data_IF_873622325831
#
_entry.id   IF_873622325831
#
_cell.length_a   1.000
_cell.length_b   1.000
_cell.length_c   1.000
_cell.angle_alpha   90.00
_cell.angle_beta   90.00
_cell.angle_gamma   90.00
#
_symmetry.space_group_name_H-M   'P 1'
#
loop_
_entity.id
_entity.type
_entity.pdbx_description
1 polymer ?
#
# COMPACT_ATOMS: atom_id res chain seq x y z
N UNK A 1 -1.48 -3.62 12.51
CA UNK A 1 -2.80 -3.43 11.84
C UNK A 1 -2.75 -1.95 11.94
N UNK A 2 -2.66 -1.35 10.87
CA UNK A 2 -2.95 0.15 10.99
C UNK A 2 -4.14 0.56 11.35
N UNK A 3 -4.12 1.34 12.04
CA UNK A 3 -5.82 2.35 12.98
C UNK A 3 -5.66 3.07 12.43
N UNK A 4 -7.07 3.45 11.25
CA UNK A 4 -7.00 4.81 10.20
C UNK A 4 -8.01 5.55 11.45
N UNK A 5 -7.25 5.99 11.98
CA UNK A 5 -7.88 7.43 12.58
C UNK A 5 -7.86 8.68 11.46
N UNK A 6 -8.95 9.33 12.27
CA UNK A 6 -9.04 10.55 11.26
C UNK A 6 -7.89 11.60 11.00
N UNK A 7 -6.86 11.65 12.15
CA UNK A 7 -5.37 12.02 11.77
C UNK A 7 -4.71 10.89 10.64
N UNK A 8 -4.50 10.11 10.68
CA UNK A 8 -3.69 9.16 9.53
C UNK A 8 -4.17 9.06 8.61
N UNK A 9 -5.60 9.37 8.51
CA UNK A 9 -6.30 9.70 7.05
C UNK A 9 -6.14 11.13 6.35
N UNK A 10 -6.08 11.91 7.51
CA UNK A 10 -5.52 13.29 7.06
C UNK A 10 -3.97 13.22 6.62
N UNK A 11 -2.99 13.01 7.28
CA UNK A 11 -1.55 13.11 6.90
C UNK A 11 -1.00 11.91 5.62
N UNK A 12 -2.30 11.03 5.60
CA UNK A 12 -1.80 10.28 4.37
C UNK A 12 -2.15 10.72 2.85
N UNK A 13 -3.59 11.77 3.14
CA UNK A 13 -3.82 12.50 1.90
C UNK A 13 -3.53 13.59 1.54
N UNK A 14 -2.80 14.74 2.44
CA UNK A 14 -1.93 15.48 2.30
C UNK A 14 -0.59 15.11 1.72
N UNK A 15 -0.11 13.83 1.94
CA UNK A 15 1.36 13.42 1.69
C UNK A 15 0.79 13.13 0.02
N UNK A 16 -0.11 12.61 -0.21
CA UNK A 16 -0.31 12.13 -1.52
C UNK A 16 -0.86 12.78 -2.58
N UNK A 17 -1.13 14.08 -1.80
CA UNK A 17 -1.72 15.09 -2.36
C UNK A 17 -0.71 16.39 -2.81
N UNK A 18 0.41 16.03 -2.42
CA UNK A 18 1.68 16.46 -2.41
C UNK A 18 2.98 16.12 -3.72
N UNK A 19 2.88 14.75 -3.30
CA UNK A 19 3.29 14.00 -4.22
C UNK A 19 2.89 13.00 -5.63
N UNK A 20 3.89 12.52 -6.51
CA UNK A 20 2.87 12.06 -7.12
C UNK A 20 3.09 10.24 -7.10
N UNK A 21 3.21 10.21 -5.81
CA UNK A 21 3.89 8.87 -5.12
C UNK A 21 2.80 7.30 -6.08
N UNK A 22 1.35 7.72 -5.50
CA UNK A 22 0.22 6.56 -5.88
C UNK A 22 0.31 6.44 -7.50
N UNK A 23 0.46 7.69 -8.62
CA UNK A 23 0.25 7.62 -10.01
C UNK A 23 1.49 7.13 -10.10
N UNK A 24 2.20 7.37 -9.80
CA UNK A 24 3.88 6.74 -10.37
C UNK A 24 4.04 5.71 -9.98
N UNK A 25 3.62 4.85 -8.77
CA UNK A 25 3.55 3.45 -8.26
C UNK A 25 2.41 2.63 -9.80
N UNK A 26 1.48 3.30 -9.63
CA UNK A 26 0.79 2.56 -10.57
C UNK A 26 0.86 2.59 -12.39
N UNK A 27 1.89 3.45 -12.43
CA UNK A 27 2.22 3.62 -13.83
C UNK A 27 3.87 2.45 -14.16
N UNK A 28 4.09 2.40 -12.84
CA UNK A 28 5.14 1.00 -12.57
C UNK A 28 4.81 -0.47 -12.55
N UNK A 29 3.09 -0.42 -12.20
CA UNK A 29 2.25 -1.75 -12.11
C UNK A 29 1.53 -1.98 -13.15
N UNK A 30 0.86 -0.76 -13.96
CA UNK A 30 0.53 -1.02 -15.15
C UNK A 30 1.18 -1.44 -16.42
N UNK A 31 2.29 -1.30 -16.31
CA UNK A 31 3.34 -1.82 -17.52
C UNK A 31 3.22 -3.80 -17.22
N UNK A 32 2.46 -4.07 -16.20
CA UNK A 32 1.71 -5.46 -16.08
C UNK A 32 0.47 -6.23 -16.07
N UNK A 33 -0.32 -4.67 -16.31
CA UNK A 33 -1.85 -5.37 -16.13
C UNK A 33 -2.00 -4.86 -17.96
N UNK A 34 -3.11 -5.40 -18.30
CA UNK A 34 -4.02 -5.05 -19.68
C UNK A 34 -5.01 -4.33 -19.51
N UNK A 35 -5.89 -3.59 -20.85
CA UNK A 35 -6.83 -2.74 -20.30
C UNK A 35 -8.03 -3.70 -19.84
N UNK A 36 -8.01 -4.95 -20.14
CA UNK A 36 -9.56 -5.62 -20.15
C UNK A 36 -9.39 -6.10 -18.75
N UNK A 37 -8.05 -6.19 -18.02
CA UNK A 37 -7.95 -6.96 -16.59
C UNK A 37 -8.96 -6.39 -15.85
N UNK A 38 -9.46 -7.38 -15.05
CA UNK A 38 -10.11 -7.04 -13.57
C UNK A 38 -8.84 -7.54 -12.42
N UNK A 39 -8.61 -5.99 -11.61
CA UNK A 39 -7.88 -6.11 -10.79
C UNK A 39 -8.27 -5.79 -9.35
N UNK A 40 -7.68 -6.66 -8.83
CA UNK A 40 -8.57 -6.35 -6.91
C UNK A 40 -7.13 -6.00 -6.23
N UNK A 41 -7.18 -5.00 -5.72
CA UNK A 41 -6.35 -4.17 -5.07
C UNK A 41 -6.67 -4.70 -3.32
N UNK A 42 -5.85 -5.90 -2.74
CA UNK A 42 -5.91 -6.35 -1.66
C UNK A 42 -5.30 -5.07 -0.63
N UNK A 43 -6.16 -5.46 0.49
CA UNK A 43 -5.53 -4.17 1.03
C UNK A 43 -5.33 -2.99 1.43
N UNK A 44 -6.36 -2.08 0.41
CA UNK A 44 -6.33 -0.99 -0.23
C UNK A 44 -6.57 -0.20 0.51
N UNK A 45 -6.48 0.48 1.78
CA UNK A 45 -6.44 0.99 2.71
C UNK A 45 -7.52 2.21 2.38
N UNK A 46 -7.00 3.68 2.10
CA UNK A 46 -7.66 4.83 1.54
C UNK A 46 -8.03 4.35 0.04
N UNK A 47 -7.24 3.65 -0.67
CA UNK A 47 -7.80 3.77 -2.26
C UNK A 47 -7.20 4.64 -2.81
N UNK A 48 -6.11 4.93 -2.47
CA UNK A 48 -5.05 6.09 -3.46
C UNK A 48 -4.70 5.23 -4.53
N UNK A 49 -4.00 3.85 -4.23
CA UNK A 49 -3.35 3.51 -5.52
C UNK A 49 -4.64 2.54 -6.03
N UNK A 50 -5.85 2.26 -6.24
CA UNK A 50 -6.42 1.64 -6.29
C UNK A 50 -7.41 2.73 -7.73
N UNK A 51 -7.26 3.79 -7.29
CA UNK A 51 -7.55 4.98 -8.40
C UNK A 51 -6.94 5.13 -8.90
N UNK A 52 -5.93 5.11 -8.87
CA UNK A 52 -4.06 5.78 -10.00
C UNK A 52 -4.23 4.16 -10.82
N UNK A 53 -4.64 3.17 -10.21
CA UNK A 53 -4.77 1.88 -11.08
C UNK A 53 -6.31 2.07 -12.61
N UNK A 54 -6.89 2.87 -12.38
CA UNK A 54 -8.01 2.87 -13.21
C UNK A 54 -7.66 3.38 -14.72
N UNK A 55 -7.17 3.85 -15.20
CA UNK A 55 -6.31 4.04 -16.46
C UNK A 55 -5.78 2.43 -17.26
N UNK A 56 -4.97 1.82 -16.52
CA UNK A 56 -4.65 0.34 -16.76
C UNK A 56 -5.34 -1.11 -16.83
N UNK A 57 -6.59 -0.80 -16.35
CA UNK A 57 -7.16 -1.74 -16.14
C UNK A 57 -8.78 -1.87 -16.83
N UNK A 58 -9.68 -2.64 -16.84
CA UNK A 58 -11.34 -2.71 -17.22
C UNK A 58 -12.03 -2.24 -15.78
N UNK A 59 -11.80 -2.50 -14.52
CA UNK A 59 -12.16 -2.76 -13.57
C UNK A 59 -10.94 -2.91 -11.89
N UNK A 60 -11.28 -2.13 -11.24
CA UNK A 60 -10.63 -2.49 -10.30
C UNK A 60 -11.36 -2.48 -8.92
N UNK A 61 -11.48 -3.98 -8.00
CA UNK A 61 -11.97 -4.18 -6.66
C UNK A 61 -11.03 -4.05 -5.75
N UNK A 62 -11.17 -2.50 -4.84
CA UNK A 62 -10.50 -2.68 -3.63
C UNK A 62 -11.02 -2.64 -2.70
N UNK A 63 -10.59 -4.14 -1.78
CA UNK A 63 -10.72 -4.38 -0.29
C UNK A 63 -9.88 -4.14 0.64
N UNK A 64 -10.31 -3.57 2.21
CA UNK A 64 -9.84 -3.51 3.05
C UNK A 64 -11.10 -3.90 4.05
N UNK A 65 -10.00 -4.93 4.97
CA UNK A 65 -11.11 -4.91 6.21
C UNK A 65 -11.36 -3.87 6.95
N UNK A 66 -11.12 -1.98 7.02
CA UNK A 66 -11.50 -1.11 7.98
C UNK A 66 -12.80 -0.60 7.06
N UNK A 67 -13.93 -0.47 8.29
CA UNK A 67 -14.77 0.84 7.24
C UNK A 67 -14.45 1.57 7.25
N UNK A 68 -13.66 2.40 8.07
CA UNK A 68 -13.23 3.73 8.48
C UNK A 68 -12.20 3.97 6.69
N UNK A 69 -11.61 2.87 6.68
CA UNK A 69 -10.85 3.54 5.29
C UNK A 69 -11.27 3.08 4.17
N UNK A 70 -12.31 2.44 3.96
CA UNK A 70 -13.77 2.25 2.67
C UNK A 70 -14.82 3.22 2.86
N UNK A 71 -14.56 3.62 3.68
CA UNK A 71 -15.63 5.08 3.84
C UNK A 71 -14.93 5.82 3.36
N UNK A 72 -13.59 5.82 3.65
CA UNK A 72 -12.67 7.11 3.20
C UNK A 72 -12.59 7.38 1.74
N UNK A 73 -12.54 5.86 1.35
CA UNK A 73 -12.17 5.65 -0.05
C UNK A 73 -13.69 5.94 -0.80
N UNK A 74 -14.74 5.74 -0.50
CA UNK A 74 -15.42 6.16 -0.96
C UNK A 74 -16.40 7.71 -0.96
N UNK A 75 -15.98 8.80 -0.03
CA UNK A 75 -15.86 9.53 0.27
C UNK A 75 -15.52 10.67 -0.79
N UNK A 76 -14.37 10.06 -1.63
CA UNK A 76 -13.66 11.06 -2.52
C UNK A 76 -14.25 10.07 -3.94
N UNK A 77 -15.65 10.08 -4.12
CA UNK A 77 -16.27 10.18 -5.14
C UNK A 77 -16.44 8.60 -6.05
N UNK A 78 -17.24 8.59 -6.36
CA UNK A 78 -17.81 7.06 -7.42
C UNK A 78 -17.03 7.11 -8.56
N UNK A 79 -16.85 6.07 -9.03
CA UNK A 79 -15.81 5.69 -10.26
C UNK A 79 -16.72 4.35 -11.18
N UNK A 80 -16.95 4.42 -12.14
CA UNK A 80 -17.93 2.96 -12.54
C UNK A 80 -16.79 1.80 -12.43
N UNK A 81 -15.50 1.87 -12.92
CA UNK A 81 -14.59 1.28 -12.67
C UNK A 81 -14.39 0.68 -11.86
N UNK A 82 -14.39 1.29 -10.48
CA UNK A 82 -14.00 0.74 -8.93
C UNK A 82 -15.17 0.11 -7.82
N UNK A 83 -14.77 -0.25 -7.51
CA UNK A 83 -16.16 -0.90 -6.25
C UNK A 83 -15.18 -1.29 -5.33
N UNK A 84 -15.68 -0.73 -4.18
CA UNK A 84 -15.03 -0.65 -2.58
C UNK A 84 -15.53 -1.81 -2.00
N UNK A 85 -14.85 -2.76 -1.17
CA UNK A 85 -15.30 -3.82 -0.73
C UNK A 85 -14.93 -3.63 1.09
N UNK A 86 -15.59 -3.39 1.99
CA UNK A 86 -15.14 -3.94 3.47
C UNK A 86 -15.44 -5.06 3.91
N UNK A 87 -14.00 -6.26 3.68
CA UNK A 87 -14.14 -7.55 3.88
C UNK A 87 -13.01 -7.85 4.17
N UNK A 88 -12.42 -9.15 4.60
CA UNK A 88 -11.23 -9.82 4.88
C UNK A 88 -10.95 -10.66 3.36
N UNK A 89 -9.81 -10.01 3.03
CA UNK A 89 -9.86 -10.57 1.93
C UNK A 89 -9.18 -12.43 1.67
N UNK A 90 -8.99 -13.03 2.69
CA UNK A 90 -8.76 -14.20 3.40
C UNK A 90 -9.54 -14.81 3.21
N UNK A 91 -10.85 -14.34 3.55
CA UNK A 91 -12.43 -15.29 3.62
C UNK A 91 -13.20 -14.91 2.68
N UNK A 92 -13.00 -13.96 1.88
CA UNK A 92 -13.63 -13.79 0.38
C UNK A 92 -13.31 -15.59 -0.10
N UNK A 93 -14.59 -15.85 -0.71
CA UNK A 93 -14.84 -17.02 -1.96
C UNK A 93 -14.47 -16.38 -2.92
N UNK A 94 -13.38 -17.29 -3.93
CA UNK A 94 -13.21 -16.86 -5.20
C UNK A 94 -14.45 -17.41 -5.97
N UNK A 95 -14.97 -16.34 -6.55
CA UNK A 95 -16.44 -16.57 -7.08
C UNK A 95 -16.15 -16.75 -8.42
N UNK A 96 -14.65 -15.50 -8.86
CA UNK A 96 -14.39 -15.91 -10.09
C UNK A 96 -12.94 -14.93 -9.93
N UNK A 97 -11.34 -16.44 -10.00
CA UNK A 97 -10.61 -15.18 -10.12
C UNK A 97 -10.12 -13.57 -10.62
N UNK A 98 -9.53 -13.10 -9.98
CA UNK A 98 -9.03 -11.89 -10.86
C UNK A 98 -8.25 -11.88 -11.50
N UNK A 99 -7.93 -10.84 -12.78
CA UNK A 99 -7.19 -11.24 -13.74
C UNK A 99 -5.79 -10.84 -13.37
N UNK A 100 -5.19 -10.01 -12.43
CA UNK A 100 -4.55 -9.92 -11.78
C UNK A 100 -4.72 -9.19 -10.05
N UNK A 101 -4.08 -9.24 -9.01
CA UNK A 101 -3.77 -8.52 -7.91
C UNK A 101 -2.82 -8.02 -7.19
N UNK A 102 -3.40 -7.06 -7.05
CA UNK A 102 -2.12 -5.79 -6.14
C UNK A 102 -2.23 -5.92 -4.85
N UNK A 103 -1.27 -6.39 -4.45
CA UNK A 103 -0.58 -6.50 -2.76
C UNK A 103 0.28 -4.90 -2.45
N UNK A 104 -0.14 -3.94 -2.38
CA UNK A 104 0.75 -2.78 -1.84
C UNK A 104 1.07 -2.34 -0.42
N UNK A 105 2.30 -3.28 0.09
CA UNK A 105 2.91 -2.76 1.60
C UNK A 105 1.67 -3.95 2.43
N UNK A 106 1.10 -4.70 1.66
CA UNK A 106 0.06 -5.57 2.33
C UNK A 106 0.31 -6.57 2.86
N UNK A 107 -0.22 -7.49 4.15
CA UNK A 107 0.33 -8.55 4.73
C UNK A 107 1.67 -9.42 4.85
N UNK A 108 1.87 -10.26 5.38
CA UNK A 108 3.36 -11.03 5.51
C UNK A 108 3.40 -11.48 4.05
N UNK A 109 4.75 -12.00 3.91
CA UNK A 109 4.75 -13.09 2.14
C UNK A 109 3.93 -14.10 2.59
N UNK A 110 3.93 -15.14 3.32
CA UNK A 110 3.17 -16.07 3.75
C UNK A 110 1.73 -16.01 2.83
N UNK A 111 1.25 -15.24 3.53
CA UNK A 111 -0.09 -14.55 3.79
C UNK A 111 -0.81 -14.34 2.07
N UNK A 112 0.12 -13.58 1.33
CA UNK A 112 0.04 -12.50 0.16
C UNK A 112 0.16 -14.09 -0.73
N UNK A 113 1.30 -14.76 -0.45
CA UNK A 113 1.00 -15.59 -1.35
C UNK A 113 0.13 -16.93 -1.59
N UNK A 114 -0.88 -17.17 -0.65
CA UNK A 114 -1.23 -17.84 0.02
C UNK A 114 -2.87 -17.21 -0.84
N UNK A 115 -3.05 -16.02 -0.49
CA UNK A 115 -4.40 -15.13 -1.03
C UNK A 115 -4.28 -15.30 -2.56
N UNK A 116 -2.56 -15.17 -3.19
CA UNK A 116 -2.83 -14.97 -4.57
C UNK A 116 -2.86 -16.07 -5.06
N UNK A 117 -2.64 -17.36 -4.72
CA UNK A 117 -2.95 -18.46 -5.44
C UNK A 117 -4.14 -19.32 -5.15
N UNK A 118 -5.46 -18.41 -4.51
CA UNK A 118 -6.89 -18.78 -4.41
C UNK A 118 -7.40 -18.06 -4.72
N UNK A 119 -7.33 -16.37 -5.02
CA UNK A 119 -8.15 -15.95 -6.13
C UNK A 119 -7.38 -14.88 -6.96
N UNK A 120 -6.17 -15.35 -7.73
CA UNK A 120 -5.29 -14.61 -8.48
C UNK A 120 -5.79 -15.49 -9.72
N UNK A 121 -6.40 -15.49 -10.74
CA UNK A 121 -5.84 -16.19 -12.19
C UNK A 121 -4.59 -16.31 -13.04
N UNK A 122 -3.94 -14.67 -12.83
CA UNK A 122 -3.14 -14.13 -14.23
C UNK A 122 -1.94 -13.65 -13.13
N UNK A 123 -1.72 -12.55 -12.67
CA UNK A 123 -0.48 -11.79 -12.60
C UNK A 123 -0.85 -11.14 -11.24
N UNK A 124 0.20 -11.36 -9.97
CA UNK A 124 0.35 -10.90 -8.81
C UNK A 124 1.39 -10.24 -8.48
N UNK A 125 0.96 -8.88 -8.47
CA UNK A 125 2.07 -7.57 -8.56
C UNK A 125 2.15 -7.23 -6.94
N UNK A 126 3.28 -7.63 -6.40
CA UNK A 126 3.56 -7.48 -4.99
C UNK A 126 4.75 -6.35 -5.10
N UNK A 127 4.25 -5.17 -4.04
CA UNK A 127 4.95 -3.94 -3.63
C UNK A 127 5.83 -4.08 -2.59
N UNK A 128 6.96 -4.02 -1.98
CA UNK A 128 7.28 -4.46 -0.94
C UNK A 128 8.66 -3.29 -1.30
N UNK A 129 9.00 -2.62 0.57
CA UNK A 129 9.92 -2.00 0.87
C UNK A 129 11.29 -2.80 0.61
N UNK A 130 12.13 -2.18 -0.06
CA UNK A 130 13.78 -2.46 0.06
C UNK A 130 14.64 -1.92 1.01
N UNK A 131 13.92 -1.70 1.97
CA UNK A 131 15.04 -1.33 3.34
C UNK A 131 14.42 -1.80 4.76
N UNK A 132 15.21 -2.11 5.82
CA UNK A 132 14.72 -2.81 7.27
C UNK A 132 14.78 -2.16 8.25
N UNK A 133 15.04 -0.48 8.22
CA UNK A 133 14.50 0.05 9.23
C UNK A 133 13.35 0.90 8.91
N UNK A 134 12.40 1.51 10.18
CA UNK A 134 11.44 2.04 10.62
C UNK A 134 11.54 3.49 9.75
N UNK A 135 10.81 3.87 9.29
CA UNK A 135 11.89 5.20 9.06
C UNK A 135 11.05 6.63 10.02
N UNK A 136 10.27 6.60 10.75
CA UNK A 136 9.98 7.27 11.91
C UNK A 136 10.24 6.82 13.20
N UNK A 137 11.27 5.34 13.35
CA UNK A 137 11.79 5.47 14.24
C UNK A 137 13.33 5.60 14.60
N UNK A 138 13.40 5.56 16.08
CA UNK A 138 15.17 5.64 15.81
C UNK A 138 15.98 4.45 15.69
N UNK A 139 15.69 3.03 16.10
CA UNK A 139 16.50 1.95 15.76
C UNK A 139 15.30 0.63 15.33
N UNK A 140 14.33 0.91 15.25
CA UNK A 140 13.11 -0.45 14.98
C UNK A 140 13.32 -1.05 13.59
N UNK A 141 13.64 -2.18 13.73
CA UNK A 141 13.96 -2.73 12.06
C UNK A 141 12.27 -3.43 11.76
N UNK A 142 12.38 -3.70 10.58
CA UNK A 142 11.35 -4.10 9.54
C UNK A 142 11.82 -5.71 9.68
N UNK A 143 11.00 -6.82 9.99
CA UNK A 143 11.19 -8.12 9.41
C UNK A 143 9.62 -8.91 9.10
N UNK A 144 10.13 -9.37 7.59
CA UNK A 144 9.16 -10.83 7.36
C UNK A 144 8.22 -9.93 6.33
N UNK A 145 8.83 -8.59 5.91
CA UNK A 145 7.95 -7.98 5.32
C UNK A 145 8.78 -7.16 3.99
N UNK A 146 10.03 -7.39 4.14
CA UNK A 146 11.25 -6.62 2.62
C UNK A 146 10.84 -7.55 1.00
N UNK A 147 11.42 -6.68 0.63
CA UNK A 147 11.61 -7.43 -1.08
C UNK A 147 12.45 -8.65 -0.76
N UNK A 148 13.67 -8.02 -0.27
CA UNK A 148 14.06 -9.61 -0.03
C UNK A 148 14.05 -10.57 0.73
N UNK A 149 13.04 -10.87 1.49
CA UNK A 149 12.25 -11.94 2.54
C UNK A 149 11.17 -11.93 0.81
N UNK A 150 10.64 -11.47 0.06
CA UNK A 150 9.65 -12.14 -0.60
C UNK A 150 10.23 -13.07 -1.52
N UNK A 151 11.17 -12.71 -2.12
CA UNK A 151 12.18 -12.95 -3.24
C UNK A 151 12.77 -14.30 -2.65
N UNK A 152 13.37 -14.40 -1.41
CA UNK A 152 13.95 -15.66 -0.41
C UNK A 152 12.58 -16.74 -0.72
N UNK A 153 11.59 -16.27 0.14
CA UNK A 153 10.19 -17.11 -0.15
C UNK A 153 9.73 -17.46 -1.21
N UNK A 154 10.23 -17.22 -2.79
CA UNK A 154 9.79 -17.10 -4.10
C UNK A 154 10.84 -18.29 -4.55
N UNK A 155 12.05 -18.03 -3.83
CA UNK A 155 12.78 -18.89 -4.63
C UNK A 155 12.93 -20.12 -3.71
N UNK A 156 12.23 -20.12 -2.47
CA UNK A 156 11.78 -21.57 -1.95
C UNK A 156 10.99 -22.56 -2.42
N UNK A 157 9.90 -21.50 -2.87
CA UNK A 157 8.99 -22.37 -3.70
C UNK A 157 9.17 -22.63 -4.81
N UNK A 158 9.86 -22.62 -5.50
CA UNK A 158 10.30 -22.49 -7.04
C UNK A 158 9.72 -21.81 -7.86
N UNK A 159 8.97 -20.56 -7.77
CA UNK A 159 7.94 -19.89 -8.12
C UNK A 159 8.77 -18.95 -9.49
N UNK A 160 8.40 -18.70 -10.41
CA UNK A 160 8.60 -17.86 -10.88
C UNK A 160 8.69 -16.73 -10.72
N UNK A 161 9.41 -15.37 -11.26
CA UNK A 161 9.08 -14.05 -10.63
C UNK A 161 9.97 -13.06 -11.56
N UNK A 162 9.38 -11.99 -11.50
CA UNK A 162 10.20 -10.75 -12.32
C UNK A 162 10.37 -9.90 -10.64
N UNK A 163 11.76 -9.20 -10.49
CA UNK A 163 11.86 -8.15 -9.34
C UNK A 163 12.22 -6.73 -10.55
N UNK A 164 11.27 -6.34 -9.77
CA UNK A 164 12.01 -4.56 -10.30
C UNK A 164 12.57 -3.35 -9.27
N UNK A 165 13.50 -2.76 -9.16
CA UNK A 165 13.50 -1.78 -8.05
C UNK A 165 13.33 -0.77 -8.47
N UNK A 166 12.86 0.46 -7.89
CA UNK A 166 12.56 2.16 -7.90
C UNK A 166 12.76 2.72 -6.94
N UNK A 167 12.88 3.74 -6.65
CA UNK A 167 12.65 5.06 -5.58
C UNK A 167 11.42 5.74 -6.08
N UNK A 168 10.44 5.78 -5.12
CA UNK A 168 9.23 7.13 -5.26
C UNK A 168 9.40 7.72 -4.20
N UNK A 169 9.27 9.30 -4.43
CA UNK A 169 9.00 10.00 -3.28
C UNK A 169 7.80 9.64 -2.53
N UNK A 170 7.76 9.99 -1.80
CA UNK A 170 6.34 9.87 -0.79
C UNK A 170 6.73 10.96 0.39
N UNK A 171 6.86 12.70 0.17
CA UNK A 171 6.86 13.35 0.68
C UNK A 171 5.44 13.74 1.57
N UNK A 172 5.77 13.84 2.95
CA UNK A 172 5.10 14.34 4.07
C UNK A 172 5.41 15.73 4.24
N UNK A 173 4.73 17.03 3.72
CA UNK A 173 4.57 18.39 4.07
C UNK A 173 4.20 18.22 5.55
N UNK A 174 4.36 19.50 6.10
CA UNK A 174 3.84 19.97 7.80
C UNK A 174 3.94 21.49 7.32
N UNK A 175 2.72 21.38 8.08
CA UNK A 175 2.68 23.64 8.13
C UNK A 175 3.20 24.01 9.53
N UNK A 176 4.41 23.04 10.21
CA UNK A 176 4.84 23.82 11.61
C UNK A 176 5.44 22.81 12.11
N UNK A 177 6.84 22.69 12.70
CA UNK A 177 7.57 21.93 13.92
C UNK A 177 6.49 21.22 14.46
N UNK A 178 5.34 21.59 15.43
CA UNK A 178 4.67 20.96 16.39
C UNK A 178 3.48 20.50 15.75
N UNK A 179 3.58 20.06 14.11
CA UNK A 179 2.94 19.35 13.41
C UNK A 179 3.70 17.71 13.20
N UNK A 180 4.86 18.17 12.61
CA UNK A 180 6.01 17.68 12.63
C UNK A 180 5.95 16.15 13.75
N UNK A 181 5.93 17.13 14.89
CA UNK A 181 6.38 16.54 15.88
C UNK A 181 5.07 15.27 16.27
N UNK A 182 3.84 15.80 15.88
CA UNK A 182 2.76 15.24 16.17
C UNK A 182 2.54 13.70 15.32
N UNK A 183 3.02 13.93 13.85
CA UNK A 183 3.35 12.88 13.02
C UNK A 183 3.88 12.05 13.62
N UNK A 184 5.70 12.30 14.24
CA UNK A 184 6.41 11.12 14.95
C UNK A 184 5.72 10.63 15.99
N UNK A 185 5.11 11.28 17.17
CA UNK A 185 4.45 10.94 17.53
C UNK A 185 3.46 9.20 17.28
N UNK A 186 2.62 9.66 16.29
CA UNK A 186 1.53 8.85 16.07
C UNK A 186 2.15 8.07 15.39
N UNK A 187 3.64 7.79 14.71
CA UNK A 187 4.13 6.81 13.62
C UNK A 187 5.48 6.51 13.91
N UNK A 188 5.74 6.47 15.35
CA UNK A 188 7.07 6.57 16.13
C UNK A 188 6.51 4.76 16.37
N UNK A 189 7.59 3.53 16.39
CA UNK A 189 7.03 2.18 17.27
C UNK A 189 7.94 2.24 18.22
N UNK A 190 8.56 3.12 18.40
CA UNK A 190 9.54 3.06 19.50
C UNK A 190 9.17 4.49 20.66
N UNK A 191 8.55 5.53 19.90
CA UNK A 191 8.09 6.18 20.54
C UNK A 191 9.03 7.52 21.11
N UNK A 192 10.44 7.02 20.20
CA UNK A 192 10.89 8.51 19.45
C UNK A 192 10.41 9.25 19.19
N UNK A 193 10.43 10.70 19.31
CA UNK A 193 10.03 12.11 18.55
C UNK A 193 11.56 12.81 18.48
N UNK A 194 11.81 12.73 17.03
CA UNK A 194 12.97 13.84 16.76
C UNK A 194 12.36 15.40 17.52
N UNK A 195 13.63 16.01 17.88
CA UNK A 195 13.24 17.51 18.95
C UNK A 195 13.51 18.03 17.62
N UNK A 196 12.77 19.40 18.09
CA UNK A 196 12.56 20.74 16.83
C UNK A 196 13.76 20.93 16.26
N UNK A 197 15.14 20.68 17.12
CA UNK A 197 16.08 21.42 16.28
C UNK A 197 16.74 20.17 15.16
N UNK A 198 16.41 19.12 15.44
CA UNK A 198 16.28 17.46 14.42
C UNK A 198 15.51 17.88 13.10
N UNK A 199 14.13 18.39 14.00
CA UNK A 199 13.41 18.43 12.91
C UNK A 199 13.71 19.58 11.61
N UNK A 200 13.93 20.71 12.35
CA UNK A 200 14.25 21.92 11.24
C UNK A 200 15.76 21.64 10.50
N UNK A 201 16.50 20.87 11.10
CA UNK A 201 17.12 20.63 9.98
C UNK A 201 17.22 19.42 8.77
N UNK A 202 16.00 19.04 9.05
CA UNK A 202 15.36 18.08 7.94
C UNK A 202 13.75 18.36 7.01
N UNK A 203 13.59 19.29 7.45
CA UNK A 203 12.05 19.98 6.80
C UNK A 203 12.92 21.08 6.16
#
# INVERSE_FOLDING_TARGET
MQRWSPEIIRYLYTAADHSRYYQDLARQLGAFLRPEDRVCDAGCGLGLLSRALLPYCAHVTAVDRSPAAVAALRARGEDPKLSALTADIRELPPRQPYDAMVFCLFGGTEETLAIAARQCGGTALVVRRDFRRHQFSSGVRIAGHTAADMERELQRRGLTYTARRFTLEFGQPFLSLDEAQAFFRLYSRDGAVPSRQELAQRL
#
